data_IF_660540758895
#
_entry.id   IF_660540758895
#
_cell.length_a   1.000
_cell.length_b   1.000
_cell.length_c   1.000
_cell.angle_alpha   90.00
_cell.angle_beta   90.00
_cell.angle_gamma   90.00
#
_symmetry.space_group_name_H-M   'P 1'
#
loop_
_entity.id
_entity.type
_entity.pdbx_description
1 polymer ?
#
# COMPACT_ATOMS: atom_id res chain seq x y z
N UNK A 1 23.12 -54.86 -24.77
CA UNK A 1 24.21 -55.82 -24.04
C UNK A 1 25.42 -54.27 -24.05
N UNK A 2 25.48 -54.07 -22.19
CA UNK A 2 26.52 -54.39 -21.10
C UNK A 2 27.90 -53.81 -21.72
N UNK A 3 28.38 -53.07 -20.71
CA UNK A 3 28.71 -52.96 -19.50
C UNK A 3 29.52 -51.40 -19.10
N UNK A 4 29.37 -50.55 -18.67
CA UNK A 4 29.96 -50.21 -16.88
C UNK A 4 31.07 -49.78 -17.34
N UNK A 5 31.54 -48.38 -17.07
CA UNK A 5 32.60 -47.94 -15.79
C UNK A 5 32.70 -47.24 -15.17
N UNK A 6 32.46 -46.83 -13.63
CA UNK A 6 32.93 -45.31 -12.86
C UNK A 6 34.36 -44.89 -13.06
N UNK A 7 34.53 -43.97 -12.54
CA UNK A 7 35.82 -43.54 -11.92
C UNK A 7 35.72 -42.13 -11.29
N UNK A 8 35.99 -42.09 -10.16
CA UNK A 8 35.92 -41.03 -9.26
C UNK A 8 37.24 -40.00 -9.06
N UNK A 9 37.11 -39.11 -8.38
CA UNK A 9 38.19 -38.06 -7.75
C UNK A 9 38.48 -37.03 -8.06
N UNK A 10 39.24 -36.12 -8.04
CA UNK A 10 40.18 -34.78 -7.80
C UNK A 10 39.17 -33.68 -7.59
N UNK A 11 39.25 -32.88 -6.68
CA UNK A 11 39.87 -31.31 -6.28
C UNK A 11 40.41 -31.25 -4.68
N UNK A 12 41.81 -31.54 -4.59
CA UNK A 12 42.37 -31.10 -3.69
C UNK A 12 42.50 -29.83 -2.99
N UNK A 13 42.60 -29.15 -1.81
CA UNK A 13 43.40 -28.17 -1.07
C UNK A 13 44.09 -27.06 -2.82
N UNK A 14 43.43 -25.34 -1.63
CA UNK A 14 44.61 -24.44 -2.57
C UNK A 14 44.33 -23.24 -1.75
N UNK A 15 44.90 -23.24 -0.67
CA UNK A 15 45.04 -22.00 0.69
C UNK A 15 46.36 -21.20 -0.02
N UNK A 16 46.07 -19.94 -0.43
CA UNK A 16 46.58 -18.77 -0.34
C UNK A 16 46.60 -17.63 -0.20
N UNK A 17 47.22 -17.11 1.10
CA UNK A 17 46.56 -16.21 1.47
C UNK A 17 47.20 -14.35 0.98
N UNK A 18 46.62 -13.19 0.81
CA UNK A 18 46.92 -12.69 0.42
C UNK A 18 46.61 -11.42 2.02
N UNK A 19 48.09 -10.98 2.30
CA UNK A 19 47.95 -9.92 3.94
C UNK A 19 48.03 -8.77 3.22
N UNK A 20 47.41 -7.51 4.03
CA UNK A 20 47.64 -6.79 4.13
C UNK A 20 46.95 -5.84 5.97
N UNK A 21 48.17 -5.63 6.30
CA UNK A 21 48.26 -4.87 8.00
C UNK A 21 47.75 -3.98 7.86
N UNK A 22 47.15 -2.78 8.67
CA UNK A 22 48.12 -2.22 10.05
C UNK A 22 46.56 -1.92 10.91
N UNK A 23 46.84 -2.28 12.16
CA UNK A 23 47.05 -1.92 13.71
C UNK A 23 46.37 -0.48 13.26
N UNK A 24 45.70 0.19 15.00
CA UNK A 24 45.79 -0.31 16.50
C UNK A 24 45.16 0.55 16.90
N UNK A 25 44.22 0.34 18.20
CA UNK A 25 43.05 0.66 18.94
C UNK A 25 42.49 0.11 20.38
N UNK A 26 43.66 -0.69 21.16
CA UNK A 26 43.50 -1.08 22.83
C UNK A 26 43.72 0.07 23.39
N UNK A 27 43.06 0.09 24.48
CA UNK A 27 43.80 0.57 25.69
C UNK A 27 42.13 1.61 26.55
N UNK A 28 41.85 1.76 27.68
CA UNK A 28 42.41 0.60 28.63
C UNK A 28 40.96 0.62 30.08
N UNK A 29 40.64 -0.43 30.59
CA UNK A 29 40.27 -0.38 32.06
C UNK A 29 40.99 0.04 33.37
N UNK A 30 40.20 1.17 33.38
CA UNK A 30 41.09 1.38 35.03
C UNK A 30 39.92 1.82 36.33
N UNK A 31 40.35 0.95 37.36
CA UNK A 31 40.59 1.15 38.91
C UNK A 31 38.59 1.77 38.93
N UNK A 32 38.08 0.52 39.71
CA UNK A 32 36.40 0.96 40.66
C UNK A 32 36.86 1.99 41.80
N UNK A 33 35.77 2.86 41.98
CA UNK A 33 35.02 2.99 42.83
C UNK A 33 33.95 3.54 42.96
N UNK A 34 33.17 2.04 44.58
CA UNK A 34 31.72 2.43 44.81
C UNK A 34 31.67 3.90 45.02
N UNK A 35 30.46 4.60 44.61
CA UNK A 35 29.87 5.80 44.97
C UNK A 35 28.64 5.05 45.82
N UNK A 36 28.38 5.30 46.81
CA UNK A 36 27.17 4.71 47.33
C UNK A 36 25.77 6.04 46.95
N UNK A 37 24.71 5.15 46.73
CA UNK A 37 23.33 5.84 46.42
C UNK A 37 23.29 6.66 47.29
N UNK A 38 22.74 8.17 46.71
CA UNK A 38 22.14 9.09 47.49
C UNK A 38 20.31 9.17 47.08
N UNK A 39 19.30 8.87 48.01
CA UNK A 39 17.97 9.19 47.49
C UNK A 39 17.12 9.93 46.44
N UNK A 40 16.18 9.50 46.00
CA UNK A 40 15.27 9.87 45.12
C UNK A 40 15.03 11.14 45.44
N UNK A 41 14.34 12.01 44.22
CA UNK A 41 13.01 13.21 44.10
C UNK A 41 12.32 11.83 43.24
N UNK A 42 11.43 11.25 43.48
CA UNK A 42 10.40 11.13 42.96
C UNK A 42 9.77 12.30 41.81
N UNK A 43 10.43 11.88 40.90
CA UNK A 43 10.15 13.01 39.33
C UNK A 43 8.97 11.25 38.83
N UNK A 44 7.82 12.39 39.13
CA UNK A 44 6.69 11.83 38.45
C UNK A 44 6.86 12.40 36.75
N UNK A 45 7.54 11.43 36.31
CA UNK A 45 7.64 11.34 35.08
C UNK A 45 6.37 11.42 34.34
N UNK A 46 5.67 12.71 34.04
CA UNK A 46 4.56 12.44 33.04
C UNK A 46 5.47 11.54 31.71
N UNK A 47 5.64 10.91 31.39
CA UNK A 47 5.56 10.68 30.18
C UNK A 47 4.78 11.14 28.97
N UNK A 48 5.00 11.81 27.97
CA UNK A 48 4.03 12.79 27.26
C UNK A 48 3.73 11.16 26.47
N UNK A 49 2.33 10.40 26.55
CA UNK A 49 2.32 9.72 25.74
C UNK A 49 2.00 10.46 24.77
N UNK A 50 3.44 10.39 23.90
CA UNK A 50 3.01 10.09 22.25
C UNK A 50 2.27 9.61 21.92
N UNK A 51 1.04 10.83 21.08
CA UNK A 51 -0.38 10.34 20.53
C UNK A 51 0.03 8.74 19.53
N UNK A 52 0.06 7.53 19.71
CA UNK A 52 -0.15 6.58 19.41
C UNK A 52 -0.38 6.32 18.03
N UNK A 53 -1.57 7.46 17.81
CA UNK A 53 -2.24 7.95 16.22
C UNK A 53 -1.72 8.80 15.60
N UNK A 54 -0.27 9.33 15.64
CA UNK A 54 0.29 10.07 15.01
C UNK A 54 1.24 9.84 14.12
N UNK A 55 1.70 7.95 14.91
CA UNK A 55 2.66 7.13 14.14
C UNK A 55 2.03 6.75 13.36
N UNK A 56 0.40 6.07 13.87
CA UNK A 56 -0.32 5.46 12.67
C UNK A 56 -0.43 6.18 11.52
N UNK A 57 -0.94 7.26 11.36
CA UNK A 57 -0.88 8.49 10.16
C UNK A 57 0.01 9.16 9.27
N UNK A 58 1.25 8.99 9.91
CA UNK A 58 2.16 9.15 9.39
C UNK A 58 2.80 8.65 8.05
N UNK A 59 3.56 9.72 7.06
CA UNK A 59 3.73 9.16 5.77
C UNK A 59 4.44 8.53 5.58
N UNK A 60 5.61 8.28 6.42
CA UNK A 60 6.34 7.73 6.53
C UNK A 60 6.71 6.22 6.16
N UNK A 61 7.76 5.55 5.70
CA UNK A 61 8.01 4.14 5.21
C UNK A 61 8.62 3.66 5.98
N UNK A 62 8.86 1.94 5.82
CA UNK A 62 9.37 0.69 6.46
C UNK A 62 10.61 1.02 5.50
N UNK A 63 11.40 0.43 5.71
CA UNK A 63 12.82 0.25 4.88
C UNK A 63 12.40 -1.54 4.39
N UNK A 64 12.11 -2.34 5.37
CA UNK A 64 12.15 -3.87 5.26
C UNK A 64 10.72 -4.23 5.79
N UNK A 65 10.27 -5.52 5.14
CA UNK A 65 9.24 -6.03 6.10
C UNK A 65 9.79 -6.72 7.28
N UNK A 66 9.02 -7.03 8.49
CA UNK A 66 9.89 -7.92 9.47
C UNK A 66 10.32 -9.67 8.76
N UNK A 67 11.13 -10.10 9.27
CA UNK A 67 10.86 -11.69 8.76
C UNK A 67 10.40 -12.55 9.84
N UNK A 68 9.66 -11.70 11.19
CA UNK A 68 9.14 -12.55 12.16
C UNK A 68 7.55 -12.80 11.92
N UNK A 69 7.08 -13.92 11.40
CA UNK A 69 5.73 -14.21 11.30
C UNK A 69 4.65 -13.79 12.42
N UNK A 70 4.69 -12.95 13.00
CA UNK A 70 4.39 -11.98 13.98
C UNK A 70 2.93 -12.37 13.66
N UNK A 71 1.88 -13.08 14.01
CA UNK A 71 0.06 -13.26 13.67
C UNK A 71 -0.04 -12.24 13.88
N UNK A 72 -0.28 -11.26 14.80
CA UNK A 72 -0.90 -10.87 15.84
C UNK A 72 -0.66 -9.16 16.12
N UNK A 73 -1.36 -8.13 15.14
CA UNK A 73 -1.01 -6.64 15.61
C UNK A 73 -2.08 -6.43 16.65
N UNK A 74 -2.10 -5.68 18.20
CA UNK A 74 -3.04 -4.95 18.55
C UNK A 74 -2.66 -3.68 18.49
N UNK A 75 -3.75 -3.11 17.51
CA UNK A 75 -3.35 -1.63 17.32
C UNK A 75 -4.73 -1.06 18.00
N UNK A 76 -4.77 0.02 18.63
CA UNK A 76 -6.41 1.11 18.76
C UNK A 76 -6.82 1.66 17.34
N UNK A 77 -7.92 1.62 17.64
CA UNK A 77 -8.66 2.73 16.57
C UNK A 77 -8.08 3.75 16.32
N UNK A 78 -8.08 4.28 15.01
CA UNK A 78 -7.88 6.20 14.76
C UNK A 78 -9.20 6.81 15.22
N UNK A 79 -9.38 7.80 16.28
CA UNK A 79 -10.61 8.40 16.48
C UNK A 79 -10.66 9.56 15.99
N UNK A 80 -9.24 10.15 16.01
CA UNK A 80 -9.10 11.32 15.33
C UNK A 80 -9.56 11.99 13.82
N UNK A 81 -9.98 13.04 13.77
CA UNK A 81 -10.64 13.49 12.09
C UNK A 81 -9.40 13.63 11.09
N UNK A 82 -9.12 13.04 10.22
CA UNK A 82 -8.16 13.12 9.29
C UNK A 82 -8.70 13.81 8.38
N UNK A 83 -8.06 15.27 7.81
CA UNK A 83 -8.26 15.89 7.13
C UNK A 83 -7.83 15.29 5.25
N UNK A 84 -8.67 16.16 4.86
CA UNK A 84 -8.73 15.44 2.90
C UNK A 84 -7.16 15.71 2.62
N UNK A 85 -6.33 16.66 3.01
CA UNK A 85 -4.90 16.69 2.95
C UNK A 85 -4.37 15.62 2.81
N UNK A 86 -4.53 14.74 3.79
CA UNK A 86 -3.97 13.29 3.89
C UNK A 86 -4.16 12.46 3.17
N UNK A 87 -4.59 12.41 1.85
CA UNK A 87 -5.26 11.43 0.82
C UNK A 87 -5.23 12.28 -0.57
N UNK A 88 -5.12 13.22 -0.61
CA UNK A 88 -4.92 14.40 -1.68
C UNK A 88 -4.76 15.81 -1.70
N UNK A 89 -3.46 16.10 -2.03
CA UNK A 89 -3.13 17.32 -2.20
C UNK A 89 -4.65 18.42 -3.44
N UNK A 90 -4.17 19.76 -2.64
CA UNK A 90 -5.15 20.48 -3.73
C UNK A 90 -3.78 21.06 -4.31
N UNK A 91 -4.36 21.11 -5.92
CA UNK A 91 -3.40 22.26 -6.98
C UNK A 91 -3.03 23.54 -6.87
N UNK A 92 -2.26 24.17 -5.77
CA UNK A 92 -2.07 25.32 -5.43
C UNK A 92 -1.69 25.89 -7.10
N UNK A 93 -2.39 27.33 -6.97
CA UNK A 93 -2.12 27.76 -8.72
C UNK A 93 -0.76 27.99 -9.29
N UNK A 94 0.49 28.07 -8.25
CA UNK A 94 1.55 27.94 -8.53
C UNK A 94 1.93 26.88 -9.16
N UNK A 95 1.50 25.60 -8.96
CA UNK A 95 1.34 24.07 -9.99
C UNK A 95 1.23 24.08 -11.15
N UNK A 96 0.61 24.63 -11.68
CA UNK A 96 -0.11 25.22 -13.10
C UNK A 96 0.79 25.40 -14.20
N UNK A 97 1.82 24.84 -14.94
CA UNK A 97 3.14 25.20 -15.74
C UNK A 97 2.33 25.50 -16.86
N UNK A 98 2.60 26.82 -17.24
CA UNK A 98 1.64 27.02 -18.48
C UNK A 98 1.92 27.04 -19.79
N UNK A 99 2.21 25.58 -19.89
CA UNK A 99 2.89 24.82 -21.18
C UNK A 99 2.28 23.60 -21.44
N UNK A 100 0.81 23.86 -21.80
CA UNK A 100 0.10 22.97 -22.96
C UNK A 100 -1.43 23.83 -22.82
N UNK A 101 -1.55 23.79 -24.50
CA UNK A 101 -2.28 24.27 -25.16
C UNK A 101 -4.19 24.21 -24.70
N UNK A 102 -5.05 25.49 -25.17
CA UNK A 102 -5.91 25.78 -24.97
C UNK A 102 -6.90 24.97 -24.23
N UNK A 103 -7.18 25.39 -22.74
CA UNK A 103 -8.29 24.44 -21.86
C UNK A 103 -9.19 23.74 -22.53
N UNK A 104 -9.19 22.38 -22.98
CA UNK A 104 -10.40 21.65 -23.10
C UNK A 104 -11.13 22.11 -21.66
N UNK A 105 -11.92 22.42 -21.77
CA UNK A 105 -13.22 22.90 -20.43
C UNK A 105 -13.34 21.77 -19.79
N UNK A 106 -12.41 21.72 -18.52
CA UNK A 106 -12.56 20.33 -17.52
C UNK A 106 -13.94 20.17 -17.06
N UNK A 107 -14.69 18.90 -17.08
CA UNK A 107 -15.91 18.60 -17.03
C UNK A 107 -16.29 19.57 -15.30
N UNK A 108 -17.31 20.31 -15.10
CA UNK A 108 -17.73 20.88 -13.59
C UNK A 108 -17.62 19.92 -12.83
N UNK A 109 -17.92 18.91 -12.82
CA UNK A 109 -18.37 17.75 -12.06
C UNK A 109 -17.04 17.22 -10.97
N UNK A 110 -17.85 17.44 -9.97
CA UNK A 110 -16.41 17.34 -8.58
C UNK A 110 -17.77 16.40 -7.95
N UNK A 111 -17.10 14.73 -7.52
CA UNK A 111 -18.17 14.43 -6.12
C UNK A 111 -18.22 14.95 -5.16
N UNK A 112 -18.63 14.86 -4.41
CA UNK A 112 -18.81 14.57 -2.88
C UNK A 112 -17.83 13.67 -2.19
N UNK A 113 -16.90 14.29 -1.42
CA UNK A 113 -16.06 13.14 -0.61
C UNK A 113 -15.79 13.24 0.58
N UNK A 114 -15.59 11.80 1.46
CA UNK A 114 -15.71 11.50 2.58
C UNK A 114 -14.25 11.14 3.17
N UNK A 115 -14.27 11.32 4.87
CA UNK A 115 -13.25 10.35 4.92
C UNK A 115 -13.50 9.56 6.03
N UNK A 116 -13.04 8.17 5.69
CA UNK A 116 -13.72 7.25 6.55
C UNK A 116 -12.50 6.33 6.91
N UNK A 117 -11.67 6.16 7.99
CA UNK A 117 -10.77 5.73 8.01
C UNK A 117 -10.96 3.91 8.36
N UNK A 118 -10.58 3.19 7.49
CA UNK A 118 -10.34 2.31 8.03
C UNK A 118 -9.59 1.83 9.55
N UNK A 119 -9.93 0.27 9.99
CA UNK A 119 -9.24 0.28 11.41
C UNK A 119 -7.56 -0.07 11.21
N UNK A 120 -6.42 0.55 12.02
CA UNK A 120 -5.18 0.71 11.75
C UNK A 120 -4.58 -1.02 11.59
N UNK A 121 -5.28 -1.93 11.80
CA UNK A 121 -4.81 -3.12 11.16
C UNK A 121 -4.90 -3.95 10.07
N UNK A 122 -6.08 -3.23 9.38
CA UNK A 122 -6.16 -3.13 8.12
C UNK A 122 -5.18 -2.48 6.79
N UNK A 123 -4.33 -1.86 7.33
CA UNK A 123 -3.10 -1.65 6.84
C UNK A 123 -1.90 -1.21 7.02
N UNK A 124 -0.69 -1.19 6.27
CA UNK A 124 0.40 -0.73 7.13
C UNK A 124 1.28 0.06 6.38
N UNK A 125 2.50 0.47 6.37
CA UNK A 125 3.52 0.96 5.71
C UNK A 125 3.74 0.62 4.45
N UNK A 126 4.03 1.30 3.34
CA UNK A 126 4.96 0.50 2.42
C UNK A 126 6.18 0.46 3.03
N UNK A 127 6.79 -0.87 1.72
CA UNK A 127 8.34 -0.86 1.86
C UNK A 127 8.90 -0.27 0.86
N UNK A 128 10.14 0.05 1.05
CA UNK A 128 11.46 0.48 0.11
C UNK A 128 12.13 -1.17 -0.22
N UNK A 129 12.08 -1.78 0.89
CA UNK A 129 12.75 -3.08 0.00
C UNK A 129 11.90 -4.27 0.26
N UNK A 130 11.85 -5.45 -0.51
CA UNK A 130 11.33 -6.80 -0.27
C UNK A 130 11.78 -7.56 1.23
N UNK A 131 10.99 -8.34 1.36
CA UNK A 131 11.50 -9.38 2.48
C UNK A 131 12.58 -9.94 2.27
N UNK A 132 13.64 -10.18 1.12
CA UNK A 132 14.92 -10.42 0.92
C UNK A 132 15.71 -9.32 1.09
N UNK A 133 15.36 -8.36 1.15
CA UNK A 133 16.19 -7.19 0.73
C UNK A 133 16.44 -6.32 -1.05
N UNK A 134 15.62 -6.76 -1.57
CA UNK A 134 15.60 -6.08 -2.99
C UNK A 134 15.09 -4.97 -2.71
N UNK A 135 15.92 -3.89 -3.40
CA UNK A 135 14.72 -2.74 -3.43
C UNK A 135 13.60 -2.94 -3.84
N UNK A 136 12.36 -2.27 -4.24
CA UNK A 136 10.92 -2.14 -4.43
C UNK A 136 11.20 -0.72 -5.42
N UNK A 137 11.54 -0.25 -6.90
CA UNK A 137 11.21 0.42 -7.94
C UNK A 137 10.25 0.46 -8.51
N UNK A 138 8.80 -0.26 -7.91
CA UNK A 138 7.42 0.04 -8.62
C UNK A 138 6.91 1.11 -8.77
N UNK A 139 6.54 1.40 -9.86
CA UNK A 139 6.09 2.12 -10.29
C UNK A 139 4.64 2.03 -9.75
N UNK A 140 3.54 3.45 -9.06
CA UNK A 140 2.53 2.27 -9.08
C UNK A 140 1.55 2.32 -9.84
N UNK A 141 0.40 1.81 -10.10
CA UNK A 141 -0.38 1.64 -10.45
C UNK A 141 -2.23 2.12 -9.50
N UNK A 142 -2.99 1.87 -10.57
CA UNK A 142 -4.43 2.01 -10.01
C UNK A 142 -5.34 0.04 -9.92
N UNK A 143 -5.52 -0.43 -9.08
CA UNK A 143 -6.21 -1.29 -8.85
C UNK A 143 -7.68 -1.63 -8.83
N UNK A 144 -8.66 -1.72 -9.61
CA UNK A 144 -9.88 -1.41 -9.68
C UNK A 144 -10.85 -2.87 -9.07
N UNK A 145 -11.48 -2.50 -8.00
CA UNK A 145 -12.15 -3.47 -7.69
C UNK A 145 -13.64 -3.34 -7.60
N UNK A 146 -14.74 -4.72 -7.05
CA UNK A 146 -15.59 -3.94 -6.51
C UNK A 146 -15.92 -4.70 -5.18
N UNK A 147 -17.05 -4.15 -4.42
CA UNK A 147 -17.67 -4.62 -2.93
C UNK A 147 -18.24 -5.54 -2.73
N UNK A 148 -19.05 -6.61 -3.51
CA UNK A 148 -19.60 -7.38 -3.64
C UNK A 148 -21.08 -7.34 -2.93
N UNK A 149 -21.14 -6.01 -2.32
CA UNK A 149 -21.75 -5.39 -1.08
C UNK A 149 -22.09 -4.26 -1.38
N UNK A 150 -22.84 -3.44 0.20
CA UNK A 150 -23.58 -2.43 0.26
C UNK A 150 -21.93 -1.63 0.63
N UNK A 151 -22.20 -0.11 0.19
CA UNK A 151 -21.06 0.43 1.05
C UNK A 151 -21.13 0.47 2.71
N UNK A 152 -22.05 0.58 3.29
CA UNK A 152 -22.21 0.60 5.01
C UNK A 152 -21.36 -0.95 5.16
N UNK A 153 -21.75 -1.68 4.47
CA UNK A 153 -21.10 -2.91 4.80
C UNK A 153 -19.60 -3.36 5.33
N UNK A 154 -19.10 -2.57 3.54
CA UNK A 154 -17.97 -2.34 3.53
C UNK A 154 -17.47 -1.66 3.87
N UNK A 155 -17.75 -0.13 4.66
CA UNK A 155 -17.21 0.50 5.30
C UNK A 155 -17.00 -0.26 7.07
N UNK A 156 -18.21 -0.42 7.52
CA UNK A 156 -18.23 -1.54 9.09
C UNK A 156 -16.82 -2.39 9.26
N UNK A 157 -17.22 -3.53 7.83
CA UNK A 157 -15.54 -4.45 7.60
C UNK A 157 -14.39 -3.78 7.61
N UNK A 158 -13.98 -2.57 7.11
CA UNK A 158 -13.04 -2.63 7.45
C UNK A 158 -12.71 -1.18 8.26
N UNK A 159 -13.54 -0.98 9.19
CA UNK A 159 -13.37 -0.59 10.41
C UNK A 159 -13.79 -1.75 11.05
N UNK A 160 -13.63 -2.78 11.13
CA UNK A 160 -13.39 -3.67 12.07
C UNK A 160 -11.87 -4.21 12.17
N UNK A 161 -11.83 -4.20 13.35
CA UNK A 161 -9.98 -4.83 14.38
C UNK A 161 -9.73 -6.20 13.32
N UNK A 162 -9.34 -6.57 12.82
CA UNK A 162 -8.44 -7.72 11.87
C UNK A 162 -6.75 -7.96 12.45
N UNK A 163 -6.60 -8.31 13.40
CA UNK A 163 -4.89 -8.56 14.03
C UNK A 163 -4.46 -9.71 13.03
N UNK A 164 -5.02 -10.87 12.96
CA UNK A 164 -4.67 -11.76 11.84
C UNK A 164 -4.06 -11.32 10.46
N UNK A 165 -3.05 -11.50 9.91
CA UNK A 165 -2.71 -10.86 8.59
C UNK A 165 -3.60 -11.94 7.60
N UNK A 166 -4.03 -13.57 8.16
CA UNK A 166 -5.09 -13.79 7.38
C UNK A 166 -6.21 -12.90 6.88
N UNK A 167 -6.92 -12.42 7.92
CA UNK A 167 -8.20 -11.61 8.03
C UNK A 167 -8.00 -9.95 7.43
N UNK A 168 -6.82 -9.50 7.20
CA UNK A 168 -6.91 -8.22 6.76
C UNK A 168 -7.29 -7.97 5.66
N UNK A 169 -8.09 -6.54 5.40
CA UNK A 169 -8.33 -6.28 4.25
C UNK A 169 -8.68 -4.86 4.49
N UNK A 170 -9.08 -4.34 3.00
CA UNK A 170 -9.21 -2.53 2.82
C UNK A 170 -8.50 -2.36 1.57
N UNK A 171 -9.42 -1.35 1.10
CA UNK A 171 -9.25 -0.49 0.06
C UNK A 171 -8.91 0.73 0.25
N UNK A 172 -7.96 1.72 -0.69
CA UNK A 172 -7.73 3.33 -0.75
C UNK A 172 -9.04 3.81 -0.50
N UNK A 173 -9.88 3.58 -1.47
CA UNK A 173 -11.31 4.62 -1.74
C UNK A 173 -12.78 3.77 -2.33
N UNK A 174 -13.09 4.01 -1.74
CA UNK A 174 -14.39 3.49 -1.76
C UNK A 174 -15.38 4.56 -3.15
N UNK A 175 -15.59 4.01 -4.26
CA UNK A 175 -17.40 4.68 -4.43
C UNK A 175 -18.51 4.48 -4.89
N UNK A 176 -19.04 5.08 -3.93
CA UNK A 176 -20.77 4.98 -3.56
C UNK A 176 -21.40 4.71 -4.93
N UNK A 177 -22.79 4.08 -4.66
CA UNK A 177 -23.77 4.15 -5.55
C UNK A 177 -24.16 5.83 -6.34
N UNK A 178 -24.05 6.52 -5.80
CA UNK A 178 -24.43 8.05 -5.84
C UNK A 178 -22.81 8.77 -6.19
N UNK A 179 -21.91 8.24 -6.38
CA UNK A 179 -20.49 8.53 -6.73
C UNK A 179 -20.00 9.46 -5.71
N UNK A 180 -20.17 9.28 -4.63
CA UNK A 180 -19.32 9.58 -3.69
C UNK A 180 -18.19 8.92 -3.17
N UNK A 181 -17.19 9.52 -2.97
CA UNK A 181 -15.61 9.29 -2.97
C UNK A 181 -15.27 8.78 -1.66
N UNK A 182 -15.60 7.67 -1.03
CA UNK A 182 -15.09 8.05 0.47
C UNK A 182 -13.24 7.19 0.75
N UNK A 183 -12.53 7.93 1.05
CA UNK A 183 -11.24 7.72 1.95
C UNK A 183 -10.81 6.68 2.60
N UNK A 184 -10.22 5.95 2.80
CA UNK A 184 -10.47 4.69 3.72
C UNK A 184 -8.80 4.62 3.73
N UNK A 185 -7.70 4.53 3.37
CA UNK A 185 -6.42 4.48 3.36
C UNK A 185 -5.75 5.18 2.93
N UNK A 186 -4.66 6.14 3.18
CA UNK A 186 -3.92 7.05 2.73
C UNK A 186 -2.99 6.34 1.75
N UNK A 187 -3.37 7.21 0.35
CA UNK A 187 -2.10 6.92 -0.57
C UNK A 187 -0.69 6.08 -0.39
N UNK A 188 0.14 6.86 0.40
CA UNK A 188 1.60 6.43 0.79
C UNK A 188 1.50 5.33 1.55
N UNK A 189 0.08 4.82 2.24
CA UNK A 189 0.15 3.38 3.17
C UNK A 189 -0.08 1.98 2.00
N UNK A 190 -0.14 1.08 2.93
CA UNK A 190 -0.05 0.18 1.57
C UNK A 190 -1.94 -0.53 2.58
N UNK A 191 -2.70 -0.52 1.56
CA UNK A 191 -3.82 -1.25 1.70
C UNK A 191 -3.42 -2.70 1.04
N UNK A 192 -4.80 -3.74 2.12
CA UNK A 192 -4.65 -5.09 1.73
C UNK A 192 -5.54 -5.53 0.55
N UNK A 193 -5.65 -5.17 -0.29
CA UNK A 193 -6.26 -5.29 -2.00
C UNK A 193 -6.75 -6.25 -2.21
N UNK A 194 -5.49 -6.97 -2.86
CA UNK A 194 -5.07 -7.95 -4.05
C UNK A 194 -4.50 -9.16 -3.77
N UNK A 195 -4.44 -9.54 -2.38
CA UNK A 195 -3.76 -10.75 -1.53
C UNK A 195 -2.63 -11.62 -3.11
N UNK A 196 -2.72 -12.68 -3.62
CA UNK A 196 -1.62 -13.33 -4.13
C UNK A 196 -2.05 -12.52 -5.91
N UNK A 197 -0.95 -11.83 -6.52
CA UNK A 197 -1.13 -11.02 -7.63
C UNK A 197 0.18 -10.23 -7.65
N UNK A 198 0.40 -10.47 -9.35
CA UNK A 198 0.99 -9.98 -10.16
C UNK A 198 0.63 -8.88 -11.42
N UNK A 199 0.96 -7.87 -11.01
CA UNK A 199 0.93 -6.81 -12.74
C UNK A 199 1.74 -6.85 -13.81
N UNK A 200 1.43 -7.74 -14.48
CA UNK A 200 1.78 -8.16 -15.83
C UNK A 200 2.08 -6.96 -16.96
N UNK A 201 2.93 -5.92 -16.84
CA UNK A 201 3.50 -4.91 -17.59
C UNK A 201 4.46 -5.71 -18.94
N UNK A 202 5.18 -4.65 -18.75
CA UNK A 202 6.54 -5.13 -19.98
C UNK A 202 7.27 -6.13 -19.04
N UNK A 203 7.67 -6.12 -17.66
CA UNK A 203 8.10 -6.91 -16.55
C UNK A 203 6.68 -7.30 -15.96
N UNK A 204 6.50 -9.15 -15.20
CA UNK A 204 5.84 -8.88 -13.84
C UNK A 204 6.25 -8.50 -12.94
N UNK A 205 5.19 -8.01 -12.07
CA UNK A 205 5.88 -6.82 -11.23
C UNK A 205 4.69 -7.62 -9.68
N UNK A 206 5.46 -7.43 -8.41
CA UNK A 206 5.05 -8.37 -7.08
C UNK A 206 6.00 -7.97 -5.84
N UNK A 207 5.93 -7.30 -4.78
CA UNK A 207 6.11 -7.81 -3.63
C UNK A 207 6.06 -8.41 -2.47
N UNK A 208 7.25 -9.00 -2.58
CA UNK A 208 6.77 -9.92 -1.12
C UNK A 208 7.11 -9.36 0.29
N UNK A 209 6.13 -9.25 0.79
CA UNK A 209 6.27 -8.32 2.12
C UNK A 209 5.97 -9.59 3.34
N UNK A 210 5.48 -10.52 3.57
CA UNK A 210 5.61 -11.33 4.53
C UNK A 210 6.06 -12.64 4.15
N UNK A 211 6.77 -13.59 4.22
CA UNK A 211 7.18 -15.08 4.67
C UNK A 211 5.89 -15.92 4.29
N UNK A 212 5.20 -15.87 4.68
CA UNK A 212 4.05 -16.71 4.72
C UNK A 212 2.78 -16.52 3.77
N UNK A 213 2.91 -15.70 3.29
CA UNK A 213 1.52 -15.07 2.20
C UNK A 213 2.23 -14.84 0.79
N UNK A 214 2.01 -15.09 -0.68
CA UNK A 214 2.67 -14.96 -1.66
C UNK A 214 2.89 -13.23 -2.08
N UNK A 215 3.95 -12.93 -3.41
CA UNK A 215 3.55 -11.70 -3.60
C UNK A 215 2.89 -11.01 -4.19
N UNK A 216 2.79 -9.79 -3.61
CA UNK A 216 1.41 -8.63 -4.49
C UNK A 216 1.77 -7.67 -4.54
N UNK A 217 0.68 -6.78 -5.57
CA UNK A 217 0.62 -5.46 -6.34
C UNK A 217 0.78 -4.90 -4.54
N UNK A 218 -0.07 -5.35 -3.76
CA UNK A 218 -0.36 -4.14 -2.47
C UNK A 218 0.75 -2.95 -2.23
N UNK A 219 1.71 -3.17 -1.92
CA UNK A 219 2.99 -2.33 -2.00
C UNK A 219 3.15 -1.25 -2.79
N UNK A 220 2.57 -0.93 -4.09
CA UNK A 220 2.62 -0.09 -4.99
C UNK A 220 1.31 0.01 -5.32
N UNK A 221 0.33 -0.30 -5.32
CA UNK A 221 -0.88 -0.24 -5.77
C UNK A 221 -2.00 0.93 -4.98
N UNK A 222 -2.35 1.15 -5.37
CA UNK A 222 -3.96 2.13 -5.35
C UNK A 222 -4.98 1.38 -5.50
N UNK A 223 -5.81 1.34 -4.18
CA UNK A 223 -7.00 0.37 -4.63
C UNK A 223 -8.27 1.22 -4.55
N UNK A 224 -8.64 1.32 -5.66
CA UNK A 224 -10.51 1.88 -5.46
C UNK A 224 -11.64 0.91 -5.79
N UNK A 225 -12.51 0.83 -5.18
CA UNK A 225 -13.71 -0.28 -5.16
C UNK A 225 -14.78 0.25 -5.53
N UNK A 226 -15.88 0.00 -6.75
CA UNK A 226 -17.19 0.20 -6.69
C UNK A 226 -17.76 -0.16 -5.79
N UNK A 227 -19.18 0.30 -5.49
CA UNK A 227 -19.79 -0.27 -4.39
C UNK A 227 -20.92 -0.86 -5.46
N UNK A 228 -20.89 -2.18 -5.33
CA UNK A 228 -21.54 -3.21 -5.93
C UNK A 228 -23.14 -3.27 -6.38
N UNK A 229 -23.73 -2.97 -7.15
CA UNK A 229 -25.20 -2.38 -7.76
C UNK A 229 -26.36 -3.59 -6.74
N UNK A 230 -27.76 -3.31 -6.29
CA UNK A 230 -28.35 -4.10 -5.25
C UNK A 230 -28.54 -5.35 -6.17
N UNK A 231 -28.61 -5.40 -7.44
CA UNK A 231 -28.37 -6.60 -8.20
C UNK A 231 -27.37 -7.56 -8.55
N UNK A 232 -26.44 -6.51 -8.10
CA UNK A 232 -25.29 -7.54 -8.19
C UNK A 232 -24.65 -8.29 -6.97
N UNK A 233 -24.96 -7.65 -5.73
CA UNK A 233 -24.76 -8.03 -4.78
C UNK A 233 -24.50 -9.48 -4.04
N UNK A 234 -23.40 -10.13 -3.56
CA UNK A 234 -23.31 -11.90 -3.52
C UNK A 234 -22.09 -12.28 -4.91
N UNK A 235 -21.95 -13.23 -5.20
CA UNK A 235 -21.19 -14.20 -5.76
C UNK A 235 -21.56 -14.36 -7.29
N UNK A 236 -22.33 -13.70 -7.48
CA UNK A 236 -22.85 -13.69 -9.23
C UNK A 236 -22.20 -13.38 -9.85
N UNK A 237 -22.30 -13.95 -11.47
CA UNK A 237 -20.87 -13.57 -12.28
C UNK A 237 -21.22 -12.22 -13.04
N UNK A 238 -22.12 -11.45 -12.69
CA UNK A 238 -22.62 -10.28 -13.68
C UNK A 238 -23.42 -9.91 -12.97
N UNK A 239 -24.05 -8.09 -13.28
CA UNK A 239 -25.48 -7.33 -12.78
C UNK A 239 -25.63 -6.27 -13.69
N UNK A 240 -25.99 -5.52 -13.18
CA UNK A 240 -26.80 -4.13 -14.10
C UNK A 240 -25.57 -3.30 -15.00
N UNK A 241 -24.40 -3.05 -13.84
CA UNK A 241 -23.64 -2.19 -14.25
C UNK A 241 -23.04 -1.01 -13.15
N UNK A 242 -22.33 -0.51 -13.25
CA UNK A 242 -22.23 0.46 -12.20
C UNK A 242 -22.83 2.00 -12.51
N UNK A 243 -23.36 2.73 -11.59
CA UNK A 243 -23.82 3.84 -12.16
C UNK A 243 -22.96 4.94 -12.65
N UNK A 244 -23.67 6.02 -13.53
CA UNK A 244 -22.80 7.16 -14.22
C UNK A 244 -22.09 8.01 -13.38
N UNK A 245 -22.70 8.02 -12.06
CA UNK A 245 -21.99 8.56 -11.16
C UNK A 245 -20.47 8.02 -10.45
N UNK A 246 -20.89 7.03 -10.09
CA UNK A 246 -19.64 6.08 -10.24
C UNK A 246 -18.64 5.86 -10.88
N UNK A 247 -18.80 6.20 -12.53
CA UNK A 247 -17.86 6.26 -13.33
C UNK A 247 -16.97 7.75 -13.73
N UNK A 248 -18.04 8.64 -13.41
CA UNK A 248 -17.71 9.79 -13.49
C UNK A 248 -16.78 10.48 -12.01
N UNK A 249 -17.36 10.13 -10.96
CA UNK A 249 -16.12 9.63 -9.68
C UNK A 249 -15.19 9.53 -10.18
N UNK A 250 -14.75 7.85 -10.79
CA UNK A 250 -13.92 7.09 -10.66
C UNK A 250 -12.87 7.69 -11.70
N UNK A 251 -13.26 8.35 -12.69
CA UNK A 251 -12.49 8.95 -13.90
C UNK A 251 -11.45 10.07 -13.40
N UNK A 252 -12.52 11.06 -12.69
CA UNK A 252 -12.18 12.51 -12.07
C UNK A 252 -11.23 11.87 -10.92
N UNK A 253 -11.15 11.14 -9.98
CA UNK A 253 -10.24 10.75 -9.01
C UNK A 253 -9.04 9.85 -9.49
N UNK A 254 -9.01 8.71 -10.38
CA UNK A 254 -8.15 8.41 -11.11
C UNK A 254 -7.21 9.38 -11.90
N UNK A 255 -7.81 10.29 -12.72
CA UNK A 255 -6.61 11.45 -13.28
C UNK A 255 -5.90 12.19 -12.21
N UNK A 256 -6.19 11.92 -11.17
CA UNK A 256 -5.79 12.96 -10.22
C UNK A 256 -4.08 11.75 -9.43
N UNK A 257 -4.14 11.03 -10.16
CA UNK A 257 -3.31 10.23 -9.69
C UNK A 257 -2.22 10.61 -10.07
N UNK A 258 -2.33 10.86 -11.43
CA UNK A 258 -1.32 10.97 -13.16
C UNK A 258 -0.56 10.07 -13.78
N UNK A 259 -1.31 8.74 -13.48
CA UNK A 259 -0.52 7.43 -13.81
C UNK A 259 -1.31 7.94 -15.43
N UNK A 260 -0.61 6.67 -15.96
CA UNK A 260 -1.11 6.40 -17.71
C UNK A 260 -2.25 5.24 -17.44
N UNK A 261 -2.92 5.07 -18.51
CA UNK A 261 -4.02 4.11 -19.01
C UNK A 261 -3.42 3.15 -18.56
N UNK A 262 -2.11 2.61 -18.87
CA UNK A 262 -1.58 1.89 -18.92
C UNK A 262 -0.87 0.58 -17.38
N UNK A 263 -1.16 1.78 -16.04
CA UNK A 263 -0.70 1.55 -14.84
C UNK A 263 -2.32 1.87 -14.02
N UNK A 264 -3.49 1.06 -15.16
CA UNK A 264 -5.06 1.26 -14.62
C UNK A 264 -5.27 -0.61 -14.66
N UNK A 265 -5.56 -1.13 -14.23
CA UNK A 265 -5.38 -2.40 -14.18
C UNK A 265 -7.39 -3.20 -12.94
N UNK A 266 -7.51 -4.06 -13.26
CA UNK A 266 -8.49 -4.56 -12.29
C UNK A 266 -7.68 -5.70 -11.39
N UNK A 267 -8.67 -6.18 -9.98
CA UNK A 267 -8.24 -7.29 -9.54
C UNK A 267 -7.92 -8.41 -10.19
N UNK A 268 -9.11 -8.69 -11.13
CA UNK A 268 -9.30 -10.03 -11.82
C UNK A 268 -7.88 -9.78 -13.03
N UNK A 269 -7.48 -9.51 -13.63
CA UNK A 269 -6.28 -9.27 -14.37
C UNK A 269 -4.68 -9.41 -12.97
N UNK A 270 -4.95 -8.47 -12.21
CA UNK A 270 -3.48 -8.91 -11.21
C UNK A 270 -3.73 -10.32 -10.43
N UNK A 271 -4.76 -10.93 -10.51
CA UNK A 271 -5.26 -12.09 -9.43
C UNK A 271 -4.14 -12.97 -9.71
N UNK A 272 -3.52 -14.43 -9.01
CA UNK A 272 -2.78 -15.17 -8.97
C UNK A 272 -3.65 -16.63 -9.45
N UNK A 273 -4.41 -16.59 -7.97
CA UNK A 273 -5.35 -17.21 -7.64
C UNK A 273 -6.80 -17.55 -8.13
N UNK A 274 -6.89 -17.28 -9.13
CA UNK A 274 -7.91 -17.37 -10.17
C UNK A 274 -9.25 -17.21 -9.20
N UNK A 275 -9.43 -16.18 -7.96
CA UNK A 275 -10.82 -16.74 -7.40
C UNK A 275 -11.57 -15.41 -7.92
N UNK A 276 -10.96 -13.91 -8.63
CA UNK A 276 -11.02 -12.98 -8.52
C UNK A 276 -11.75 -12.32 -10.18
N UNK A 277 -12.84 -11.94 -10.10
CA UNK A 277 -13.27 -11.20 -11.04
C UNK A 277 -13.70 -9.96 -11.41
N UNK A 278 -13.46 -9.13 -10.03
CA UNK A 278 -14.39 -7.80 -9.83
C UNK A 278 -13.14 -6.81 -11.13
N UNK A 279 -13.74 -6.00 -10.77
CA UNK A 279 -15.07 -5.74 -11.14
C UNK A 279 -15.62 -5.80 -12.69
N UNK A 280 -17.19 -6.88 -12.17
CA UNK A 280 -17.96 -7.45 -13.02
C UNK A 280 -18.57 -6.67 -13.43
N UNK A 281 -19.06 -6.90 -14.80
CA UNK A 281 -19.90 -5.28 -15.46
C UNK A 281 -19.21 -4.08 -15.48
N UNK A 282 -17.76 -4.39 -15.75
CA UNK A 282 -17.19 -2.71 -15.93
C UNK A 282 -16.94 -2.46 -17.71
N UNK A 283 -17.75 -1.26 -17.78
CA UNK A 283 -17.56 -0.61 -18.67
C UNK A 283 -16.37 0.35 -19.31
N UNK A 284 -15.22 -0.41 -19.55
CA UNK A 284 -13.61 0.40 -19.50
C UNK A 284 -14.17 1.48 -20.41
N UNK A 285 -14.79 0.96 -21.97
CA UNK A 285 -14.67 2.07 -22.75
C UNK A 285 -15.69 3.19 -22.08
N UNK A 286 -16.31 2.96 -21.58
CA UNK A 286 -17.07 4.27 -21.16
C UNK A 286 -16.19 4.95 -19.78
N UNK A 287 -15.64 4.44 -19.28
CA UNK A 287 -14.49 4.99 -18.11
C UNK A 287 -13.54 5.71 -19.37
N UNK A 288 -12.07 4.72 -19.61
CA UNK A 288 -11.65 5.73 -20.23
C UNK A 288 -12.08 7.01 -21.41
N UNK A 289 -13.22 7.16 -22.01
CA UNK A 289 -13.98 8.09 -22.69
C UNK A 289 -14.02 9.46 -21.68
N UNK A 290 -14.85 8.70 -20.15
CA UNK A 290 -15.07 10.11 -19.07
C UNK A 290 -13.70 10.86 -18.69
N UNK A 291 -12.45 9.32 -17.84
CA UNK A 291 -11.35 9.73 -17.45
C UNK A 291 -10.39 10.84 -18.81
N UNK A 292 -10.43 10.99 -19.83
CA UNK A 292 -9.91 11.69 -20.92
C UNK A 292 -10.38 13.41 -20.86
N UNK A 293 -11.81 13.16 -19.99
CA UNK A 293 -12.24 14.46 -20.03
C UNK A 293 -11.64 15.67 -19.00
N UNK A 294 -11.02 14.78 -18.06
CA UNK A 294 -10.25 14.77 -16.64
C UNK A 294 -8.41 15.56 -17.02
N UNK A 295 -7.88 16.36 -16.76
CA UNK A 295 -6.96 16.68 -16.97
C UNK A 295 -6.21 15.76 -15.45
N UNK A 296 -4.91 14.82 -16.10
CA UNK A 296 -3.91 14.18 -15.21
C UNK A 296 -3.24 15.21 -14.41
N UNK A 297 -2.90 15.22 -13.39
CA UNK A 297 -2.32 15.65 -12.32
C UNK A 297 -1.46 14.64 -11.07
N UNK A 298 -1.00 14.93 -10.19
CA UNK A 298 -0.38 14.03 -9.38
C UNK A 298 -0.85 14.04 -7.65
N UNK A 299 -2.22 14.49 -7.91
CA UNK A 299 -2.95 15.20 -6.33
C UNK A 299 -2.74 13.99 -5.27
N UNK A 300 -2.98 13.10 -6.17
CA UNK A 300 -2.65 11.43 -5.35
C UNK A 300 -1.80 11.43 -5.10
N UNK A 301 -0.73 11.46 -3.98
CA UNK A 301 0.97 10.92 -4.10
C UNK A 301 0.57 9.52 -3.30
N UNK A 302 0.80 8.41 -4.03
CA UNK A 302 0.75 7.06 -3.54
C UNK A 302 2.11 6.66 -3.22
N UNK A 303 3.07 7.20 -3.37
CA UNK A 303 4.94 6.57 -3.28
C UNK A 303 5.10 7.37 -1.27
N UNK A 304 5.82 6.52 -1.12
CA UNK A 304 6.46 7.17 0.52
C UNK A 304 7.99 7.36 0.28
N UNK A 305 8.30 8.42 0.42
CA UNK A 305 9.57 8.69 0.07
C UNK A 305 10.38 9.56 1.13
N UNK A 306 10.05 9.16 2.50
CA UNK A 306 10.50 9.24 4.19
C UNK A 306 10.60 8.12 4.48
N UNK A 307 11.96 7.30 4.64
CA UNK A 307 11.80 6.05 5.79
C UNK A 307 11.79 6.79 6.83
N UNK A 308 10.74 6.14 8.03
CA UNK A 308 11.08 6.69 9.30
C UNK A 308 11.25 5.87 9.98
N UNK A 309 11.50 4.10 9.43
CA UNK A 309 11.46 2.94 10.68
C UNK A 309 12.48 2.04 9.72
N UNK A 310 13.49 1.20 10.15
CA UNK A 310 14.01 0.51 9.67
C UNK A 310 13.17 -0.98 9.09
N UNK A 311 12.68 -1.17 10.27
CA UNK A 311 11.50 -2.09 9.97
C UNK A 311 10.33 -2.34 10.35
N UNK A 312 9.19 -3.19 9.75
CA UNK A 312 7.63 -3.17 10.50
C UNK A 312 7.07 -4.54 10.35
N UNK A 313 6.82 -4.63 11.32
CA UNK A 313 5.61 -5.87 11.19
C UNK A 313 4.63 -5.98 10.05
#
# INVERSE_FOLDING_TARGET
MKKLLRALAIVTLGLAALLFTIRSGDAEWLEGKRIPPLPTPITLALQPQADASSGLLSSACAVKPSASSSKYRRLPAIREQVPLSRFRQELTTASLDSSVGSPVASPSYRPQEEVILAHPTNFGRRFLQDLNGNPVENTPIVVLHETVGSAQSTINYFQTSHPRDDDQVSYHTLIKEDGTVVYMVPPDRRAFGAGNSVFSGTKDEAVKTNPNFPASVNNFAYHVSLVTPPDGRGNGSSHSGYTRAQYQSLAWLVAKTGLSDSRITSHRLVDRSRQRSDPRSFDAQYFFRLLYLYPRNAEIAMQCSTPAIAQEE
#
